data_IF_736941926121
#
_entry.id   IF_736941926121
#
_cell.length_a   1.000
_cell.length_b   1.000
_cell.length_c   1.000
_cell.angle_alpha   90.00
_cell.angle_beta   90.00
_cell.angle_gamma   90.00
#
_symmetry.space_group_name_H-M   'P 1'
#
loop_
_entity.id
_entity.type
_entity.pdbx_description
1 polymer ?
#
# COMPACT_ATOMS: atom_id res chain seq x y z
N UNK A 1 24.55 -16.47 18.81
CA UNK A 1 23.61 -15.32 17.99
C UNK A 1 22.47 -16.09 17.55
N UNK A 2 21.02 -15.76 18.48
CA UNK A 2 20.16 -16.77 17.87
C UNK A 2 19.68 -16.11 16.67
N UNK A 3 19.15 -16.48 15.80
CA UNK A 3 18.35 -16.99 14.05
C UNK A 3 16.91 -17.23 14.34
N UNK A 4 16.43 -16.41 13.87
CA UNK A 4 14.67 -16.52 13.35
C UNK A 4 14.92 -16.26 11.82
N UNK A 5 13.78 -17.91 11.50
CA UNK A 5 13.34 -17.38 9.91
C UNK A 5 12.81 -15.68 9.24
N UNK A 6 12.13 -15.76 10.58
CA UNK A 6 10.80 -13.75 10.03
C UNK A 6 10.86 -13.60 11.31
N UNK A 7 11.50 -11.69 11.37
CA UNK A 7 11.27 -11.18 12.36
C UNK A 7 9.67 -9.75 11.85
N UNK A 8 9.05 -9.89 12.68
CA UNK A 8 7.81 -9.73 11.94
C UNK A 8 7.45 -8.44 13.04
N UNK A 9 7.96 -7.13 12.34
CA UNK A 9 7.20 -6.10 13.07
C UNK A 9 5.90 -5.06 12.89
N UNK A 10 5.21 -4.74 13.95
CA UNK A 10 4.16 -3.86 14.42
C UNK A 10 3.62 -3.90 15.51
N UNK A 11 2.66 -2.66 15.24
CA UNK A 11 2.06 -1.67 16.64
C UNK A 11 0.43 -1.72 16.36
N UNK A 12 0.28 -1.20 15.53
CA UNK A 12 -1.78 -1.54 15.19
C UNK A 12 -2.27 -2.71 15.73
N UNK A 13 -2.98 -2.59 16.87
CA UNK A 13 -3.24 -3.54 17.55
C UNK A 13 -4.75 -4.22 16.67
N UNK A 14 -5.34 -3.96 15.90
CA UNK A 14 -6.07 -4.34 14.34
C UNK A 14 -5.38 -5.56 13.71
N UNK A 15 -3.93 -5.45 13.36
CA UNK A 15 -3.11 -5.71 12.98
C UNK A 15 -2.97 -7.81 13.50
N UNK A 16 -3.53 -7.23 14.84
CA UNK A 16 -3.23 -9.15 15.44
C UNK A 16 -3.79 -10.12 15.10
N UNK A 17 -4.46 -10.22 14.30
CA UNK A 17 -5.43 -11.06 13.44
C UNK A 17 -4.70 -11.79 12.16
N UNK A 18 -3.94 -10.60 11.36
CA UNK A 18 -3.31 -10.97 10.13
C UNK A 18 -1.67 -11.79 10.68
N UNK A 19 -1.30 -11.26 11.97
CA UNK A 19 -0.40 -11.36 12.38
C UNK A 19 0.06 -12.97 13.02
N UNK A 20 -1.17 -13.27 13.68
CA UNK A 20 -1.95 -14.66 14.35
C UNK A 20 -1.82 -15.73 12.64
N UNK A 21 -2.39 -15.57 11.84
CA UNK A 21 -2.45 -16.15 10.79
C UNK A 21 -1.18 -16.32 10.29
N UNK A 22 -0.56 -15.65 10.28
CA UNK A 22 1.21 -15.52 9.43
C UNK A 22 2.08 -16.80 10.40
N UNK A 23 2.26 -16.21 11.54
CA UNK A 23 2.57 -17.07 12.65
C UNK A 23 1.71 -18.92 12.75
N UNK A 24 0.58 -19.10 12.50
CA UNK A 24 0.43 -20.23 12.70
C UNK A 24 1.11 -20.66 11.22
N UNK A 25 0.17 -20.13 10.25
CA UNK A 25 0.51 -20.61 9.25
C UNK A 25 1.93 -21.00 8.44
N UNK A 26 3.27 -20.31 9.08
CA UNK A 26 4.85 -19.93 8.90
C UNK A 26 4.98 -21.10 9.49
N UNK A 27 5.19 -21.40 10.67
CA UNK A 27 5.53 -21.99 12.33
C UNK A 27 4.93 -23.71 11.99
N UNK A 28 3.61 -23.41 11.31
CA UNK A 28 3.09 -25.22 11.02
C UNK A 28 3.92 -25.91 9.78
N UNK A 29 4.82 -24.76 9.19
CA UNK A 29 5.85 -25.25 7.61
C UNK A 29 7.19 -25.49 8.11
N UNK A 30 7.38 -24.87 9.66
CA UNK A 30 8.70 -25.17 10.41
C UNK A 30 9.38 -23.80 9.88
N UNK A 31 9.09 -22.56 9.54
CA UNK A 31 9.58 -21.65 9.65
C UNK A 31 9.58 -20.40 10.82
N UNK A 32 10.41 -20.83 11.35
CA UNK A 32 10.45 -19.66 12.86
C UNK A 32 10.36 -18.22 12.75
N UNK A 33 9.58 -17.75 13.45
CA UNK A 33 8.66 -16.45 13.89
C UNK A 33 9.30 -15.66 14.60
N UNK A 34 9.42 -14.61 15.33
CA UNK A 34 9.23 -13.56 15.79
C UNK A 34 9.00 -12.20 16.29
N UNK A 35 7.96 -12.35 16.46
CA UNK A 35 7.26 -10.67 16.44
C UNK A 35 7.91 -9.42 17.30
N UNK A 36 8.08 -8.34 17.01
CA UNK A 36 9.00 -7.24 17.37
C UNK A 36 7.44 -6.11 17.73
N UNK A 37 6.87 -5.63 18.72
CA UNK A 37 6.34 -4.59 19.24
C UNK A 37 6.23 -3.81 20.19
N UNK A 38 5.78 -3.15 20.70
CA UNK A 38 6.16 -1.65 21.48
C UNK A 38 6.86 -2.46 23.11
N UNK A 39 6.36 -3.64 23.20
CA UNK A 39 6.76 -4.51 24.95
C UNK A 39 8.45 -4.57 24.51
N UNK A 40 8.89 -4.94 23.29
CA UNK A 40 10.14 -5.70 23.35
C UNK A 40 11.18 -5.00 22.13
N UNK A 41 10.34 -3.49 21.90
CA UNK A 41 11.80 -3.25 20.47
C UNK A 41 13.00 -2.71 20.88
N UNK A 42 12.88 -2.35 22.37
CA UNK A 42 14.50 -1.72 22.93
C UNK A 42 15.97 -2.62 23.00
N UNK A 43 14.39 -3.89 23.60
CA UNK A 43 15.41 -5.10 23.89
C UNK A 43 16.04 -5.90 22.88
N UNK A 44 15.31 -6.35 21.50
CA UNK A 44 15.55 -6.65 20.69
C UNK A 44 16.38 -5.18 19.60
N UNK A 45 15.93 -4.26 19.67
CA UNK A 45 17.32 -3.51 18.88
C UNK A 45 18.65 -3.56 19.76
N UNK A 46 18.85 -3.71 20.69
CA UNK A 46 20.02 -3.62 21.69
C UNK A 46 20.45 -5.28 20.94
N UNK A 47 19.74 -6.26 21.00
CA UNK A 47 20.35 -7.86 20.85
C UNK A 47 20.28 -7.82 19.15
N UNK A 48 19.99 -6.86 18.94
CA UNK A 48 20.30 -6.89 16.88
C UNK A 48 21.53 -6.04 16.97
N UNK A 49 21.62 -4.86 17.50
CA UNK A 49 22.68 -4.02 17.41
C UNK A 49 23.60 -4.98 17.97
N UNK A 50 23.75 -5.97 18.77
CA UNK A 50 25.18 -6.65 19.53
C UNK A 50 24.94 -8.34 19.15
N UNK A 51 24.45 -7.96 17.65
CA UNK A 51 24.59 -9.45 16.96
C UNK A 51 24.29 -10.84 17.92
N UNK A 52 23.36 -10.56 18.90
CA UNK A 52 22.93 -11.58 19.45
C UNK A 52 21.73 -12.13 19.09
N UNK A 53 21.02 -11.31 18.23
CA UNK A 53 19.64 -11.45 17.43
C UNK A 53 20.16 -11.33 15.86
N UNK A 54 19.36 -12.44 15.34
CA UNK A 54 19.44 -11.78 13.85
C UNK A 54 17.96 -12.60 12.87
N UNK A 55 17.24 -12.09 11.82
CA UNK A 55 16.22 -12.54 10.89
C UNK A 55 17.00 -12.89 9.93
N UNK A 56 16.33 -13.88 9.21
CA UNK A 56 16.87 -13.91 7.48
C UNK A 56 16.26 -13.20 6.86
N UNK A 57 14.42 -13.00 7.32
CA UNK A 57 13.74 -12.23 6.44
C UNK A 57 13.35 -11.54 7.41
N UNK A 58 12.61 -10.11 7.19
CA UNK A 58 11.98 -9.17 7.86
C UNK A 58 10.73 -8.51 7.33
N UNK A 59 9.28 -8.51 8.09
CA UNK A 59 8.53 -7.69 7.75
C UNK A 59 8.31 -6.70 8.24
N UNK A 60 8.38 -5.57 8.11
CA UNK A 60 8.14 -4.44 8.72
C UNK A 60 6.46 -3.99 8.35
N UNK A 61 5.52 -3.68 9.72
CA UNK A 61 4.37 -2.98 9.72
C UNK A 61 4.16 -1.61 10.97
N UNK A 62 5.44 -1.45 11.27
CA UNK A 62 5.45 -0.74 12.00
C UNK A 62 6.24 0.88 11.93
N UNK A 63 6.99 0.77 10.80
CA UNK A 63 8.06 2.03 10.67
C UNK A 63 7.73 3.35 10.46
N UNK A 64 6.12 3.18 10.44
CA UNK A 64 5.68 4.70 9.75
C UNK A 64 5.26 5.00 11.14
N UNK A 65 5.08 4.57 12.04
CA UNK A 65 4.20 4.39 13.07
C UNK A 65 5.13 5.02 14.49
N UNK A 66 6.40 4.97 14.48
CA UNK A 66 7.51 5.01 15.57
C UNK A 66 8.72 4.81 15.12
N UNK A 67 9.73 6.00 15.40
CA UNK A 67 11.09 5.88 15.67
C UNK A 67 11.78 4.75 15.65
N UNK A 68 12.00 4.43 16.39
CA UNK A 68 12.63 3.20 17.23
C UNK A 68 12.02 1.88 16.23
N UNK A 69 10.87 1.25 15.06
CA UNK A 69 10.80 0.90 14.88
C UNK A 69 12.11 1.08 13.17
N UNK A 70 11.65 2.19 12.80
CA UNK A 70 12.22 3.30 11.70
C UNK A 70 13.72 2.37 11.76
N UNK A 71 14.46 2.89 12.97
CA UNK A 71 15.70 2.73 13.50
C UNK A 71 16.26 1.62 12.66
N UNK A 72 15.30 0.84 13.75
CA UNK A 72 16.00 -0.96 13.87
C UNK A 72 15.72 -1.26 12.52
N UNK A 73 14.78 -1.17 11.29
CA UNK A 73 14.77 -1.55 9.99
C UNK A 73 16.11 -0.91 9.32
N UNK A 74 16.41 0.43 9.47
CA UNK A 74 17.45 0.15 8.83
C UNK A 74 18.92 -0.08 9.23
N UNK A 75 18.76 -0.91 10.50
CA UNK A 75 19.58 -1.58 10.80
C UNK A 75 19.87 -2.87 10.42
N UNK A 76 18.60 -3.79 9.95
CA UNK A 76 18.18 -4.70 9.77
C UNK A 76 18.15 -4.86 8.41
N UNK A 77 18.41 -3.79 7.34
CA UNK A 77 18.64 -3.85 6.05
C UNK A 77 20.01 -3.33 5.35
N UNK A 78 20.74 -3.21 6.49
CA UNK A 78 22.18 -3.02 6.37
C UNK A 78 22.76 -4.53 6.19
N UNK A 79 21.69 -5.63 6.91
CA UNK A 79 22.83 -6.34 7.10
C UNK A 79 22.22 -7.44 5.95
N UNK A 80 22.49 -8.97 5.86
CA UNK A 80 21.90 -10.25 4.73
C UNK A 80 20.52 -10.11 4.98
N UNK A 81 19.82 -9.37 5.65
CA UNK A 81 18.37 -10.13 6.00
C UNK A 81 17.36 -9.58 4.49
N UNK A 82 17.00 -10.20 4.12
CA UNK A 82 15.82 -9.95 2.89
C UNK A 82 14.75 -9.08 3.66
N UNK A 83 14.61 -7.76 2.76
CA UNK A 83 13.20 -6.82 4.02
C UNK A 83 12.10 -6.95 3.26
N UNK A 84 11.04 -7.08 3.75
CA UNK A 84 10.29 -6.99 2.64
C UNK A 84 9.15 -5.71 2.96
N UNK A 85 8.95 -4.42 2.92
CA UNK A 85 9.44 -3.72 1.52
C UNK A 85 10.99 -3.17 2.47
N UNK A 86 11.79 -3.13 1.01
CA UNK A 86 12.91 -2.23 1.63
C UNK A 86 12.69 -0.75 1.51
N UNK A 87 13.30 -0.13 2.91
CA UNK A 87 12.30 1.36 3.58
C UNK A 87 12.75 2.41 2.11
N UNK A 88 13.89 2.47 1.58
CA UNK A 88 14.04 3.35 0.34
C UNK A 88 13.30 3.02 -0.38
N UNK A 89 12.90 1.93 -0.92
CA UNK A 89 11.72 1.58 -1.74
C UNK A 89 10.22 2.46 -1.58
N UNK A 90 10.37 2.38 -0.10
CA UNK A 90 8.57 2.18 0.36
C UNK A 90 8.14 4.11 0.47
N UNK A 91 9.86 5.04 1.12
CA UNK A 91 9.65 6.03 0.42
C UNK A 91 9.15 6.69 -0.56
N UNK A 92 9.80 6.60 -1.47
CA UNK A 92 9.67 6.33 -2.71
C UNK A 92 8.45 5.95 -3.33
N UNK A 93 7.99 4.76 -3.23
CA UNK A 93 6.59 4.45 -3.58
C UNK A 93 5.26 4.95 -3.21
N UNK A 94 5.20 5.76 -1.48
CA UNK A 94 4.50 6.58 -1.07
C UNK A 94 4.21 7.83 -1.25
N UNK A 95 5.38 8.46 -1.74
CA UNK A 95 5.26 9.77 -2.75
C UNK A 95 4.43 10.19 -4.22
N UNK A 96 3.03 10.53 -4.09
CA UNK A 96 2.06 10.09 -5.02
C UNK A 96 2.14 10.86 -6.20
N UNK A 97 3.24 11.84 -5.71
CA UNK A 97 3.90 12.83 -6.92
C UNK A 97 5.00 12.19 -7.64
N UNK A 98 5.57 11.76 -7.06
CA UNK A 98 6.61 10.84 -7.99
C UNK A 98 5.70 9.98 -8.86
N UNK A 99 4.95 9.16 -7.87
CA UNK A 99 4.04 7.83 -8.09
C UNK A 99 3.41 8.27 -9.62
N UNK A 100 2.74 9.34 -9.65
CA UNK A 100 2.23 9.69 -10.83
C UNK A 100 2.29 10.29 -11.75
N UNK A 101 4.18 10.26 -11.67
CA UNK A 101 4.90 10.72 -13.13
C UNK A 101 5.09 9.67 -13.84
N UNK A 102 5.64 8.69 -12.85
CA UNK A 102 6.15 7.19 -13.11
C UNK A 102 5.50 6.48 -14.04
N UNK A 103 3.74 6.35 -13.19
CA UNK A 103 2.58 5.73 -13.71
C UNK A 103 2.57 6.20 -15.68
N UNK A 104 1.88 7.48 -15.58
CA UNK A 104 2.20 8.41 -16.57
C UNK A 104 3.31 7.64 -17.96
N UNK A 105 4.48 7.52 -17.22
CA UNK A 105 5.74 7.62 -18.37
C UNK A 105 5.74 5.64 -18.70
N UNK A 106 5.10 5.30 -17.88
CA UNK A 106 5.04 3.63 -17.58
C UNK A 106 3.64 3.71 -18.50
N UNK A 107 3.09 4.52 -18.82
CA UNK A 107 1.55 4.15 -19.76
C UNK A 107 0.41 3.44 -19.10
N UNK A 108 0.65 3.61 -17.54
CA UNK A 108 -0.40 3.19 -17.08
C UNK A 108 -1.35 4.52 -16.97
N UNK A 109 -3.06 4.49 -17.40
CA UNK A 109 -4.24 5.74 -17.07
C UNK A 109 -3.91 6.01 -15.52
N UNK A 110 -3.90 7.40 -15.21
CA UNK A 110 -4.09 7.89 -13.69
C UNK A 110 -5.32 8.84 -14.10
N UNK A 111 -5.67 9.52 -12.84
CA UNK A 111 -6.26 10.74 -13.43
C UNK A 111 -5.66 11.76 -13.77
N UNK A 112 -6.14 12.67 -14.47
CA UNK A 112 -5.86 14.19 -14.81
C UNK A 112 -5.54 14.36 -13.29
N UNK A 113 -4.22 15.01 -13.44
CA UNK A 113 -3.75 15.80 -11.73
C UNK A 113 -2.97 16.97 -12.17
N UNK A 114 -2.95 17.69 -10.81
CA UNK A 114 -2.27 18.95 -10.66
C UNK A 114 -1.49 18.87 -9.83
N UNK A 115 -0.14 18.85 -9.71
CA UNK A 115 0.96 18.93 -8.47
C UNK A 115 1.51 19.86 -8.42
N UNK A 116 1.04 20.30 -6.63
CA UNK A 116 1.34 21.79 -6.55
C UNK A 116 2.50 21.46 -5.24
N UNK A 117 3.62 22.50 -5.27
CA UNK A 117 4.42 22.58 -4.43
C UNK A 117 3.84 22.85 -2.74
N UNK A 118 4.78 22.00 -1.60
CA UNK A 118 4.55 22.75 -0.47
C UNK A 118 4.23 24.13 -0.32
N UNK A 119 3.64 24.88 0.56
CA UNK A 119 3.23 26.33 1.00
C UNK A 119 4.65 26.72 1.39
N UNK A 120 5.37 25.91 2.38
CA UNK A 120 6.45 26.16 3.03
C UNK A 120 7.78 26.99 1.69
N UNK A 121 7.35 26.30 0.81
CA UNK A 121 7.99 26.79 -0.73
C UNK A 121 7.80 27.58 -1.69
N UNK A 122 6.24 27.52 -1.90
CA UNK A 122 5.59 28.27 -2.57
C UNK A 122 4.17 28.60 -2.41
N UNK A 123 3.72 29.97 -1.31
CA UNK A 123 2.73 29.94 -1.30
C UNK A 123 1.41 30.86 -1.82
N UNK A 124 1.84 31.24 -3.28
CA UNK A 124 1.34 31.79 -4.20
C UNK A 124 0.78 30.45 -5.15
N UNK A 125 -0.06 30.06 -5.64
CA UNK A 125 0.01 28.60 -6.60
C UNK A 125 -0.68 29.46 -7.85
N UNK A 126 -0.43 29.22 -9.18
CA UNK A 126 -0.66 29.32 -10.41
C UNK A 126 -1.06 28.01 -11.14
N UNK A 127 -2.44 28.12 -11.07
CA UNK A 127 -3.19 27.36 -12.25
C UNK A 127 -3.91 27.88 -13.06
N UNK A 128 -3.65 27.60 -14.06
CA UNK A 128 -4.57 28.23 -15.16
C UNK A 128 -6.00 27.56 -15.55
N UNK A 129 -6.92 28.28 -16.19
CA UNK A 129 -8.33 28.16 -16.72
C UNK A 129 -8.44 26.78 -17.24
N UNK A 130 -7.66 26.43 -18.21
CA UNK A 130 -7.51 25.30 -19.12
C UNK A 130 -7.61 24.29 -18.16
N UNK A 131 -6.36 24.32 -17.05
CA UNK A 131 -6.21 23.09 -16.42
C UNK A 131 -7.15 22.39 -14.88
N UNK A 132 -7.92 24.14 -14.60
CA UNK A 132 -9.39 23.79 -13.61
C UNK A 132 -10.07 23.37 -14.98
N UNK A 133 -10.16 23.66 -15.80
CA UNK A 133 -11.45 22.88 -16.97
C UNK A 133 -11.61 21.63 -17.33
N UNK A 134 -10.16 21.50 -17.10
CA UNK A 134 -9.76 19.89 -17.07
C UNK A 134 -9.58 18.83 -16.11
N UNK A 135 -9.47 19.65 -14.88
CA UNK A 135 -9.47 19.21 -13.44
C UNK A 135 -10.84 18.40 -13.16
N UNK A 136 -12.07 19.62 -13.56
CA UNK A 136 -13.29 19.86 -13.19
C UNK A 136 -13.92 19.79 -12.01
N UNK A 137 -14.96 20.04 -11.88
CA UNK A 137 -15.92 19.79 -10.23
C UNK A 137 -17.08 18.88 -10.11
N UNK A 138 -17.06 18.18 -9.15
CA UNK A 138 -16.19 18.17 -8.18
C UNK A 138 -14.40 17.41 -8.24
N UNK A 139 -13.58 17.95 -7.59
CA UNK A 139 -12.43 17.46 -7.54
C UNK A 139 -11.47 16.79 -6.38
N UNK A 140 -10.66 16.01 -6.30
CA UNK A 140 -9.79 15.76 -5.01
C UNK A 140 -8.58 16.21 -4.64
N UNK A 141 -8.64 16.37 -3.28
CA UNK A 141 -7.20 16.86 -2.97
C UNK A 141 -6.85 15.94 -2.13
N UNK A 142 -5.03 15.40 -2.56
CA UNK A 142 -4.91 14.66 -1.63
C UNK A 142 -3.04 15.09 -1.31
N UNK A 143 -2.85 15.11 0.04
CA UNK A 143 -1.08 15.18 0.50
C UNK A 143 -0.69 14.35 0.01
N UNK A 144 0.61 14.77 -0.32
CA UNK A 144 1.76 13.44 -1.49
C UNK A 144 1.94 12.45 -0.61
N UNK A 145 3.07 12.71 0.67
CA UNK A 145 3.53 11.84 1.46
C UNK A 145 2.77 11.54 2.36
N UNK A 146 1.59 11.92 2.91
CA UNK A 146 0.46 11.19 3.88
C UNK A 146 -0.04 9.79 3.33
N UNK A 147 0.47 9.09 4.19
CA UNK A 147 -0.23 7.52 3.92
C UNK A 147 -1.25 7.06 4.99
N UNK A 148 -2.41 6.36 4.46
CA UNK A 148 -2.88 5.70 5.29
C UNK A 148 -4.47 6.52 5.93
N UNK A 149 -5.72 5.79 5.84
CA UNK A 149 -6.58 6.26 6.73
C UNK A 149 -7.33 7.33 5.81
N UNK A 150 -7.18 8.21 4.37
CA UNK A 150 -7.85 8.97 3.99
C UNK A 150 -7.43 10.47 4.73
N UNK A 151 -6.29 10.32 5.73
CA UNK A 151 -6.17 12.01 6.24
C UNK A 151 -5.68 12.48 5.34
N UNK A 152 -6.52 14.27 5.14
CA UNK A 152 -6.15 14.87 4.67
C UNK A 152 -6.84 14.96 3.44
N UNK A 153 -7.41 14.02 3.29
CA UNK A 153 -7.57 14.11 1.39
C UNK A 153 -9.20 14.44 1.88
N UNK A 154 -9.50 15.45 0.34
CA UNK A 154 -10.75 16.00 0.39
C UNK A 154 -11.50 15.59 -0.85
N UNK A 155 -12.61 15.05 -0.77
CA UNK A 155 -13.16 13.97 -1.97
C UNK A 155 -14.21 14.99 -2.96
N UNK A 156 -14.43 15.87 -2.86
CA UNK A 156 -15.56 16.96 -3.45
C UNK A 156 -15.51 18.26 -3.27
N UNK A 157 -13.99 18.71 -3.26
CA UNK A 157 -13.52 20.12 -3.70
C UNK A 157 -14.10 21.01 -4.61
N UNK A 158 -14.31 22.47 -4.54
CA UNK A 158 -15.15 22.82 -5.77
C UNK A 158 -14.37 24.00 -6.23
N UNK A 159 -13.56 24.68 -5.19
CA UNK A 159 -12.94 26.10 -5.53
C UNK A 159 -11.40 25.79 -5.05
N UNK A 160 -10.77 26.50 -5.47
CA UNK A 160 -9.26 26.99 -4.96
C UNK A 160 -9.11 26.94 -3.49
N UNK A 161 -10.19 27.78 -2.92
CA UNK A 161 -10.02 28.05 -1.30
C UNK A 161 -9.58 27.50 -0.40
N UNK A 162 -10.67 25.79 -1.19
CA UNK A 162 -10.34 24.59 0.04
C UNK A 162 -8.89 24.38 -0.57
N UNK A 163 -8.09 24.25 -1.79
CA UNK A 163 -6.88 23.70 -1.92
C UNK A 163 -6.03 24.37 -0.95
N UNK A 164 -6.59 26.07 -0.95
CA UNK A 164 -5.20 26.97 -0.39
C UNK A 164 -5.52 26.82 1.54
N UNK A 165 -6.85 26.13 1.93
CA UNK A 165 -6.95 25.43 2.97
C UNK A 165 -6.21 24.59 3.49
N UNK A 166 -6.54 23.36 2.86
CA UNK A 166 -5.53 22.32 3.30
C UNK A 166 -4.42 22.41 2.85
N UNK A 167 -3.55 23.15 2.05
CA UNK A 167 -2.33 23.22 2.34
C UNK A 167 -1.68 23.95 3.89
N UNK A 168 -2.54 24.69 4.04
CA UNK A 168 -1.92 25.14 5.99
C UNK A 168 -1.97 24.21 6.76
N UNK A 169 -2.88 23.05 6.53
CA UNK A 169 -2.87 21.89 7.37
C UNK A 169 -1.59 21.37 7.71
N UNK A 170 -0.76 21.26 6.19
CA UNK A 170 0.32 20.45 6.39
C UNK A 170 1.03 21.42 5.45
N UNK A 171 2.22 22.35 5.59
CA UNK A 171 2.48 23.55 5.29
C UNK A 171 4.10 22.88 4.00
N UNK A 172 4.78 21.75 4.96
CA UNK A 172 5.61 20.71 4.22
C UNK A 172 5.19 19.88 3.53
N UNK A 173 4.22 19.03 2.99
CA UNK A 173 4.17 18.60 2.17
C UNK A 173 3.52 18.89 0.46
N UNK A 174 3.75 18.65 -0.25
CA UNK A 174 3.00 18.40 -1.69
C UNK A 174 1.46 18.30 -1.96
N UNK A 175 0.70 18.39 -2.47
CA UNK A 175 -0.78 18.20 -2.65
C UNK A 175 -0.73 17.66 -4.10
N UNK A 176 -1.38 17.23 -4.35
CA UNK A 176 -1.81 16.45 -5.70
C UNK A 176 -3.38 16.74 -5.96
N UNK A 177 -3.82 17.15 -7.03
CA UNK A 177 -5.32 17.72 -7.36
C UNK A 177 -5.32 16.94 -8.34
N UNK A 178 -6.55 16.16 -8.32
CA UNK A 178 -7.09 14.71 -9.24
C UNK A 178 -8.65 15.13 -9.32
N UNK A 179 -8.56 14.81 -10.38
CA UNK A 179 -10.07 14.83 -11.46
C UNK A 179 -10.80 13.66 -11.02
N UNK A 180 -11.79 14.01 -10.63
CA UNK A 180 -12.98 12.72 -9.85
C UNK A 180 -13.00 11.93 -11.19
N UNK A 181 -12.34 10.34 -10.73
CA UNK A 181 -13.20 9.33 -11.80
C UNK A 181 -14.04 8.75 -11.03
N UNK A 182 -15.49 8.17 -11.69
CA UNK A 182 -16.22 7.70 -11.44
C UNK A 182 -16.32 6.17 -12.54
N UNK A 183 -16.43 4.84 -11.37
CA UNK A 183 -16.69 3.70 -12.00
C UNK A 183 -18.05 3.47 -12.91
N UNK A 184 -17.61 2.14 -13.94
CA UNK A 184 -19.00 1.93 -14.29
C UNK A 184 -19.39 0.76 -13.73
N UNK A 185 -20.95 0.68 -13.51
CA UNK A 185 -21.73 -0.07 -13.00
C UNK A 185 -21.18 -1.80 -13.38
N UNK A 186 -20.91 -2.54 -13.09
CA UNK A 186 -21.35 -4.27 -13.10
C UNK A 186 -22.04 -5.10 -12.54
N UNK A 187 -23.33 -5.52 -12.89
CA UNK A 187 -24.48 -6.38 -12.31
C UNK A 187 -24.46 -5.65 -11.15
N UNK A 188 -24.95 -4.29 -10.45
CA UNK A 188 -25.42 -3.63 -9.58
C UNK A 188 -23.91 -3.06 -8.86
N UNK A 189 -23.03 -3.51 -8.92
CA UNK A 189 -21.27 -3.13 -8.29
C UNK A 189 -20.70 -2.07 -8.50
N UNK A 190 -20.23 -0.99 -8.13
CA UNK A 190 -18.96 0.05 -8.69
C UNK A 190 -17.85 -0.76 -9.26
N UNK A 191 -17.42 -0.93 -10.09
CA UNK A 191 -16.27 -0.78 -11.18
C UNK A 191 -15.07 -0.46 -10.23
N UNK A 192 -14.55 -0.56 -8.46
CA UNK A 192 -14.18 -0.22 -7.99
C UNK A 192 -13.41 -1.16 -7.40
N UNK A 193 -11.78 -1.12 -7.25
CA UNK A 193 -11.13 -2.68 -7.13
C UNK A 193 -10.24 -1.68 -6.31
N UNK A 194 -9.73 -3.13 -5.15
CA UNK A 194 -8.80 -3.14 -4.84
C UNK A 194 -7.47 -4.02 -4.92
N UNK A 195 -6.55 -4.12 -5.49
CA UNK A 195 -5.70 -5.42 -6.07
C UNK A 195 -4.41 -5.23 -5.13
N UNK A 196 -4.07 -6.17 -4.42
CA UNK A 196 -3.19 -6.62 -3.67
C UNK A 196 -1.90 -7.03 -4.41
N UNK A 197 -0.34 -6.64 -4.29
CA UNK A 197 0.59 -7.45 -4.59
C UNK A 197 0.91 -7.86 -3.86
N UNK A 198 0.97 -9.15 -3.38
CA UNK A 198 1.28 -10.25 -2.57
C UNK A 198 2.15 -11.12 -2.84
N UNK A 199 3.99 -11.02 -2.62
CA UNK A 199 5.09 -11.22 -2.32
C UNK A 199 4.89 -12.72 -3.86
N UNK A 200 4.82 -11.24 -5.14
CA UNK A 200 4.66 -12.05 -6.62
C UNK A 200 3.55 -12.37 -6.89
N UNK A 201 2.46 -12.32 -6.30
CA UNK A 201 1.52 -12.08 -7.21
C UNK A 201 0.56 -10.86 -7.23
N UNK A 202 -0.41 -10.85 -7.94
CA UNK A 202 -1.62 -10.06 -7.76
C UNK A 202 -2.90 -10.57 -7.19
N UNK A 203 -3.28 -9.99 -6.41
CA UNK A 203 -4.58 -10.48 -6.05
C UNK A 203 -5.75 -9.02 -6.16
N UNK A 204 -6.27 -8.80 -6.79
CA UNK A 204 -7.83 -8.01 -7.09
C UNK A 204 -8.74 -8.50 -6.50
N UNK A 205 -9.20 -7.82 -5.41
CA UNK A 205 -10.68 -7.77 -4.83
C UNK A 205 -11.57 -6.49 -5.17
N UNK A 206 -12.85 -6.55 -5.12
CA UNK A 206 -13.94 -5.87 -4.84
C UNK A 206 -13.72 -5.13 -3.51
N UNK A 207 -13.71 -3.50 -4.06
CA UNK A 207 -13.79 -2.34 -2.77
C UNK A 207 -14.57 -1.61 -3.30
N UNK A 208 -15.84 -1.14 -2.22
CA UNK A 208 -16.94 0.00 -2.36
C UNK A 208 -15.88 1.18 -2.24
N UNK A 209 -15.99 2.38 -2.78
CA UNK A 209 -15.25 3.38 -2.02
C UNK A 209 -16.13 4.19 -1.53
N UNK A 210 -17.72 4.02 -1.07
CA UNK A 210 -18.65 4.76 -0.29
C UNK A 210 -19.01 3.87 0.81
N UNK A 211 -18.48 2.91 0.90
CA UNK A 211 -18.82 1.99 2.34
C UNK A 211 -17.44 1.43 3.05
N UNK A 212 -16.31 1.10 1.77
CA UNK A 212 -15.33 0.59 2.16
C UNK A 212 -15.35 -0.95 2.44
N UNK A 213 -16.09 -1.55 2.21
CA UNK A 213 -16.48 -3.23 1.98
C UNK A 213 -16.20 -3.79 1.16
N UNK A 214 -15.25 -4.94 1.18
CA UNK A 214 -14.49 -5.61 0.29
C UNK A 214 -15.39 -6.64 0.00
N UNK A 215 -15.32 -7.38 -1.27
CA UNK A 215 -15.65 -9.02 -1.57
C UNK A 215 -14.55 -9.61 -2.24
N UNK A 216 -14.94 -10.81 -2.00
CA UNK A 216 -13.84 -11.03 -2.47
C UNK A 216 -14.14 -11.40 -4.53
N UNK A 217 -13.09 -11.22 -5.11
CA UNK A 217 -13.73 -11.21 -6.99
C UNK A 217 -13.28 -12.44 -7.65
N UNK A 218 -14.54 -12.86 -7.85
CA UNK A 218 -14.70 -14.62 -8.35
C UNK A 218 -14.01 -15.25 -9.85
N UNK A 219 -13.21 -15.81 -10.18
CA UNK A 219 -12.46 -16.39 -11.26
C UNK A 219 -13.78 -16.08 -12.30
N UNK A 220 -14.89 -16.50 -12.09
CA UNK A 220 -16.14 -16.32 -12.94
C UNK A 220 -16.31 -14.69 -13.44
N UNK A 221 -16.21 -13.84 -12.46
CA UNK A 221 -16.57 -12.68 -12.39
C UNK A 221 -15.37 -12.08 -13.34
N UNK A 222 -14.20 -12.33 -12.90
CA UNK A 222 -13.25 -11.47 -13.29
C UNK A 222 -12.97 -12.05 -15.15
N UNK A 223 -13.57 -13.18 -15.36
CA UNK A 223 -13.86 -13.98 -17.00
C UNK A 223 -14.73 -12.97 -17.56
N UNK A 224 -15.73 -13.20 -16.88
CA UNK A 224 -17.46 -12.32 -17.55
C UNK A 224 -17.49 -11.19 -17.52
N UNK A 225 -16.37 -10.54 -16.88
CA UNK A 225 -16.30 -8.76 -16.97
C UNK A 225 -15.50 -8.37 -17.83
N UNK A 226 -14.28 -9.47 -17.91
CA UNK A 226 -13.13 -9.15 -19.14
C UNK A 226 -11.34 -8.05 -17.98
N UNK A 227 -11.78 -8.64 -16.81
CA UNK A 227 -11.15 -7.96 -16.03
C UNK A 227 -9.83 -8.32 -14.98
N UNK A 228 -9.16 -9.42 -16.36
CA UNK A 228 -7.78 -10.10 -16.41
C UNK A 228 -6.61 -8.87 -16.36
N UNK A 229 -7.17 -7.47 -16.97
CA UNK A 229 -6.15 -6.27 -16.82
C UNK A 229 -5.50 -5.83 -15.70
N UNK A 230 -6.61 -6.06 -14.93
CA UNK A 230 -5.74 -5.87 -12.99
C UNK A 230 -4.71 -6.52 -12.51
N UNK A 231 -4.38 -7.72 -13.02
CA UNK A 231 -3.47 -8.55 -12.44
C UNK A 231 -2.31 -7.87 -13.14
N UNK A 232 -2.31 -7.58 -14.50
CA UNK A 232 -1.26 -7.05 -15.30
C UNK A 232 -0.66 -5.42 -15.06
N UNK A 233 -1.74 -4.79 -14.91
CA UNK A 233 -1.22 -3.17 -13.98
C UNK A 233 -0.78 -3.48 -12.44
N UNK A 234 -1.43 -3.99 -11.72
CA UNK A 234 -0.77 -4.73 -10.01
C UNK A 234 0.62 -5.10 -10.39
N UNK A 235 0.86 -5.67 -11.56
CA UNK A 235 2.59 -6.29 -11.49
C UNK A 235 3.10 -5.31 -12.54
N UNK A 236 3.16 -4.17 -13.04
CA UNK A 236 3.61 -3.37 -13.83
C UNK A 236 3.40 -2.20 -12.61
N UNK A 237 2.85 -2.17 -11.83
CA UNK A 237 3.49 -1.55 -10.38
C UNK A 237 4.14 -1.77 -9.76
N UNK A 238 4.29 -3.22 -9.33
CA UNK A 238 5.03 -3.46 -8.76
C UNK A 238 6.53 -3.79 -9.32
N UNK A 239 6.81 -3.29 -10.36
CA UNK A 239 7.63 -3.49 -11.32
C UNK A 239 8.05 -1.97 -10.85
N UNK A 240 7.43 -1.24 -11.33
CA UNK A 240 7.91 0.12 -11.37
C UNK A 240 8.72 0.44 -9.59
N UNK A 241 7.46 0.21 -8.29
CA UNK A 241 8.16 0.08 -7.21
C UNK A 241 9.19 -0.87 -6.73
N UNK A 242 8.99 -1.63 -7.21
CA UNK A 242 9.78 -2.95 -6.53
C UNK A 242 9.48 -3.16 -5.10
N UNK A 243 8.84 -3.39 -5.14
CA UNK A 243 8.03 -2.93 -3.46
C UNK A 243 7.50 -4.67 -3.59
N UNK A 244 7.11 -5.99 -2.53
CA UNK A 244 7.29 -7.16 -2.60
C UNK A 244 5.61 -7.40 -1.74
N UNK A 245 5.02 -6.26 -1.56
CA UNK A 245 3.67 -6.12 -0.45
C UNK A 245 2.83 -4.87 -0.66
N UNK A 246 2.04 -4.65 -1.32
CA UNK A 246 1.39 -2.96 -0.95
C UNK A 246 0.20 -3.55 -2.07
N UNK A 247 -0.82 -2.20 -1.24
CA UNK A 247 -2.27 -2.66 -2.19
C UNK A 247 -2.20 -1.21 -3.35
N UNK A 248 -3.24 -0.85 -4.23
CA UNK A 248 -3.67 -0.02 -5.03
C UNK A 248 -5.08 -0.44 -5.27
N UNK A 249 -5.58 1.17 -5.57
CA UNK A 249 -6.77 1.27 -6.21
C UNK A 249 -6.40 0.93 -7.65
N UNK A 250 -7.59 0.67 -8.01
CA UNK A 250 -7.99 0.55 -9.78
C UNK A 250 -9.57 0.39 -9.81
N UNK A 251 -9.97 1.41 -10.91
CA UNK A 251 -11.01 1.87 -11.38
C UNK A 251 -11.72 1.63 -13.01
N UNK A 252 -12.33 0.77 -13.01
CA UNK A 252 -13.25 0.08 -14.74
C UNK A 252 -14.28 1.61 -14.49
N UNK A 253 -13.59 2.41 -15.69
CA UNK A 253 -14.66 3.35 -16.57
C UNK A 253 -15.95 3.39 -17.28
N UNK A 254 -16.60 4.33 -17.97
CA UNK A 254 -17.51 3.69 -18.59
C UNK A 254 -17.09 3.99 -20.04
N UNK A 255 -15.76 4.24 -20.56
CA UNK A 255 -14.81 4.26 -21.42
C UNK A 255 -14.18 3.42 -21.93
N UNK A 256 -14.35 2.10 -20.91
CA UNK A 256 -13.39 0.88 -20.45
C UNK A 256 -11.59 0.94 -20.58
N UNK A 257 -11.89 1.95 -19.80
CA UNK A 257 -10.34 2.37 -19.36
C UNK A 257 -10.34 1.69 -17.89
N UNK A 258 -9.05 1.24 -17.73
CA UNK A 258 -9.00 0.86 -16.16
C UNK A 258 -8.12 2.14 -15.48
N UNK A 259 -8.27 2.74 -14.52
CA UNK A 259 -7.41 3.99 -13.81
C UNK A 259 -7.27 3.64 -12.54
N UNK A 260 -5.89 4.04 -12.65
CA UNK A 260 -5.22 3.71 -11.13
C UNK A 260 -5.40 5.11 -10.46
N UNK A 261 -6.49 5.15 -8.90
CA UNK A 261 -6.81 6.00 -7.83
C UNK A 261 -5.84 6.24 -7.14
N UNK A 262 -5.57 5.44 -6.30
CA UNK A 262 -4.96 5.47 -5.09
C UNK A 262 -3.68 4.65 -5.23
N UNK A 263 -2.44 5.46 -5.33
CA UNK A 263 -0.84 4.52 -6.24
C UNK A 263 -0.41 3.54 -5.44
N UNK A 264 0.24 3.50 -4.46
CA UNK A 264 0.51 2.78 -3.46
C UNK A 264 0.16 3.00 -2.33
N UNK A 265 -0.71 1.69 -1.36
CA UNK A 265 -1.17 1.94 -0.20
C UNK A 265 0.08 0.54 1.04
N UNK A 266 1.29 1.19 1.42
CA UNK A 266 2.25 0.69 2.37
C UNK A 266 2.50 1.32 3.51
N UNK A 267 1.12 0.74 4.54
CA UNK A 267 1.04 -0.50 4.94
C UNK A 267 -0.64 -0.82 4.32
N UNK A 268 -0.70 -1.56 4.01
CA UNK A 268 -1.95 -2.35 3.32
C UNK A 268 -3.16 -2.61 4.53
N UNK A 269 -4.31 -2.25 4.89
CA UNK A 269 -4.87 -2.78 5.98
C UNK A 269 -5.71 -4.08 5.75
N UNK A 270 -5.21 -4.95 6.81
CA UNK A 270 -4.99 -6.35 6.27
C UNK A 270 -5.99 -6.93 7.42
N UNK A 271 -7.14 -6.65 7.99
CA UNK A 271 -8.35 -6.68 9.21
C UNK A 271 -9.20 -7.70 8.74
N UNK A 272 -8.85 -8.75 9.29
CA UNK A 272 -9.83 -10.26 8.77
C UNK A 272 -11.00 -9.53 8.75
N UNK A 273 -12.23 -9.98 7.35
CA UNK A 273 -13.45 -9.84 7.59
C UNK A 273 -13.97 -10.61 8.76
N UNK A 274 -13.72 -11.47 8.83
CA UNK A 274 -14.34 -12.68 10.02
C UNK A 274 -14.27 -11.62 11.55
N UNK A 275 -13.84 -10.55 11.63
CA UNK A 275 -12.88 -10.17 12.93
C UNK A 275 -13.59 -8.51 13.06
N UNK A 276 -13.80 -7.75 11.59
CA UNK A 276 -14.14 -6.55 11.07
C UNK A 276 -15.18 -6.23 9.88
N UNK A 277 -16.04 -6.03 9.99
CA UNK A 277 -17.47 -5.92 8.71
C UNK A 277 -16.56 -5.26 7.60
N UNK A 278 -15.74 -4.53 7.36
CA UNK A 278 -15.00 -3.43 7.01
C UNK A 278 -13.23 -4.05 6.18
N UNK A 279 -13.04 -5.40 6.50
CA UNK A 279 -12.08 -5.94 7.20
C UNK A 279 -11.78 -6.47 5.48
N UNK A 280 -10.58 -7.20 5.00
CA UNK A 280 -10.41 -7.93 3.90
C UNK A 280 -10.53 -9.47 4.01
N UNK A 281 -11.59 -9.74 2.65
CA UNK A 281 -11.85 -11.33 2.96
C UNK A 281 -11.22 -12.09 3.83
N UNK A 282 -11.39 -12.84 4.40
CA UNK A 282 -10.19 -14.16 5.00
C UNK A 282 -9.50 -14.98 3.82
N UNK A 283 -9.98 -15.76 3.27
CA UNK A 283 -9.42 -16.15 1.89
C UNK A 283 -8.31 -15.32 1.16
N UNK A 284 -8.29 -13.99 0.96
CA UNK A 284 -7.71 -13.42 0.25
C UNK A 284 -5.94 -12.82 1.70
N UNK A 285 -6.53 -12.59 2.72
CA UNK A 285 -5.82 -12.84 3.70
C UNK A 285 -4.71 -14.25 3.63
N UNK A 286 -5.63 -15.44 3.87
CA UNK A 286 -4.62 -16.47 3.55
C UNK A 286 -3.93 -17.01 2.44
N UNK A 287 -4.53 -16.56 1.34
CA UNK A 287 -3.86 -16.31 -0.35
C UNK A 287 -2.43 -15.69 -0.07
N UNK A 288 -2.67 -14.36 0.68
CA UNK A 288 -1.41 -13.50 0.88
C UNK A 288 -0.57 -14.09 1.92
N UNK A 289 -0.66 -14.77 3.52
CA UNK A 289 0.22 -15.39 3.94
C UNK A 289 0.66 -16.50 2.83
N UNK A 290 -0.36 -17.21 2.50
CA UNK A 290 0.22 -18.74 1.71
C UNK A 290 1.71 -18.06 0.67
N UNK A 291 1.60 -16.97 -0.26
CA UNK A 291 2.46 -16.09 -0.70
C UNK A 291 4.05 -15.87 -0.33
N UNK A 292 3.79 -15.37 1.21
CA UNK A 292 4.97 -14.99 2.16
C UNK A 292 5.64 -16.40 2.08
N UNK A 293 4.87 -17.42 2.86
CA UNK A 293 5.61 -18.59 3.19
C UNK A 293 6.17 -19.17 1.88
N UNK A 294 5.80 -19.18 0.63
CA UNK A 294 6.28 -19.79 -0.57
C UNK A 294 7.54 -18.80 -0.85
N UNK A 295 7.55 -17.22 -0.73
CA UNK A 295 9.12 -17.05 -1.09
C UNK A 295 9.74 -17.46 -0.19
N UNK A 296 9.70 -17.34 1.15
CA UNK A 296 10.43 -17.69 1.98
C UNK A 296 11.17 -18.95 1.59
N UNK A 297 9.95 -20.01 1.50
CA UNK A 297 10.68 -20.91 1.36
C UNK A 297 11.80 -21.51 -0.28
N UNK A 298 11.47 -20.64 -1.33
CA UNK A 298 11.86 -20.51 -2.07
C UNK A 298 13.52 -20.07 -1.83
N UNK A 299 13.46 -18.88 -0.87
CA UNK A 299 14.91 -18.03 -0.88
C UNK A 299 16.06 -19.11 -0.08
N UNK A 300 15.34 -19.86 1.03
CA UNK A 300 15.80 -20.76 2.34
C UNK A 300 16.16 -21.86 0.93
N UNK A 301 15.69 -22.54 0.12
CA UNK A 301 16.41 -23.57 -0.99
C UNK A 301 17.79 -23.15 -1.67
N UNK A 302 17.27 -22.12 -2.22
CA UNK A 302 18.25 -20.87 -2.53
C UNK A 302 19.77 -20.92 -1.82
N UNK A 303 19.51 -20.30 -0.56
CA UNK A 303 20.41 -20.26 0.67
C UNK A 303 21.62 -21.87 0.71
N UNK A 304 21.24 -22.52 0.64
CA UNK A 304 21.39 -24.08 0.89
C UNK A 304 22.01 -25.30 -0.26
N UNK A 305 22.33 -24.22 -1.55
CA UNK A 305 22.21 -24.47 -2.54
C UNK A 305 23.40 -23.92 -3.13
#
# INVERSE_FOLDING_TARGET
>A
MEVFDLGLAYVWEYDDGFLELIERTLQSAGVSTFILSYNNIHEVSEQVINRKLAFNFYLDRAWDVDDHFEALGHIINRRKTIVFNPYKKVLHAIDKASMHLEFITAGLNVPYSIIIPPHSEIENIAITIEELEILGRPFIIKPCNTTGGGVGVVTGAESLREVLDERLTNTEDKYILQEKIYPRMLDGKRAWFRSFWAFGRPIPVWWDDQTHLYEELKKEEMEYFGLKKLYEITRKIAKITGLDFFSTEIVFTSDNKFVVIDYVNDQCDMRLKSKHLDGVPDSVEYQIVNNLLRIIQREKKKSKG
#
